data_IF_009265549467
#
_entry.id   IF_009265549467
#
_cell.length_a   1.000
_cell.length_b   1.000
_cell.length_c   1.000
_cell.angle_alpha   90.00
_cell.angle_beta   90.00
_cell.angle_gamma   90.00
#
_symmetry.space_group_name_H-M   'P 1'
#
loop_
_entity.id
_entity.type
_entity.pdbx_description
1 polymer ?
#
# COMPACT_ATOMS: atom_id res chain seq x y z
N UNK A 1 8.36 -6.41 -26.51
CA UNK A 1 7.29 -5.67 -26.20
C UNK A 1 7.79 -5.24 -25.03
N UNK A 2 7.28 -3.93 -24.90
CA UNK A 2 7.53 -3.71 -23.62
C UNK A 2 6.94 -4.02 -22.24
N UNK A 3 7.43 -4.01 -21.06
CA UNK A 3 6.77 -4.76 -20.23
C UNK A 3 5.77 -3.58 -19.57
N UNK A 4 4.12 -4.15 -19.25
CA UNK A 4 2.91 -3.40 -18.96
C UNK A 4 3.25 -2.11 -18.52
N UNK A 5 4.50 -2.41 -17.11
CA UNK A 5 4.26 -0.95 -16.93
C UNK A 5 5.11 0.35 -17.87
N UNK A 6 5.61 -0.14 -18.06
CA UNK A 6 6.39 1.03 -19.65
C UNK A 6 5.30 1.31 -20.12
N UNK A 7 4.18 0.48 -20.76
CA UNK A 7 3.33 0.46 -21.33
C UNK A 7 1.96 1.83 -20.97
N UNK A 8 2.27 1.32 -19.65
CA UNK A 8 0.83 2.34 -18.98
C UNK A 8 1.82 3.45 -19.09
N UNK A 9 3.06 3.24 -18.66
CA UNK A 9 3.57 5.11 -18.40
C UNK A 9 3.76 5.54 -19.98
N UNK A 10 3.74 5.42 -21.30
CA UNK A 10 3.91 5.67 -22.32
C UNK A 10 2.21 6.11 -22.54
N UNK A 11 1.19 5.57 -22.26
CA UNK A 11 -0.06 5.89 -21.91
C UNK A 11 -0.31 7.28 -21.02
N UNK A 12 -0.03 7.37 -19.95
CA UNK A 12 0.01 8.53 -19.11
C UNK A 12 0.98 9.97 -19.73
N UNK A 13 2.20 9.44 -20.18
CA UNK A 13 2.98 10.39 -20.86
C UNK A 13 2.31 11.13 -21.71
N UNK A 14 1.48 10.29 -22.88
CA UNK A 14 1.15 11.00 -23.99
C UNK A 14 -0.73 11.37 -23.90
N UNK A 15 -1.16 11.28 -22.58
CA UNK A 15 -1.96 12.09 -21.59
C UNK A 15 -1.27 13.48 -21.83
N UNK A 16 -0.43 13.58 -21.46
CA UNK A 16 0.21 14.64 -20.75
C UNK A 16 0.61 15.93 -21.53
N UNK A 17 0.97 14.92 -22.59
CA UNK A 17 1.39 15.60 -24.06
C UNK A 17 0.37 16.54 -24.83
N UNK A 18 -0.97 15.57 -24.81
CA UNK A 18 -2.03 15.76 -25.82
C UNK A 18 -3.43 15.92 -25.32
N UNK A 19 -3.70 15.29 -23.69
CA UNK A 19 -4.51 16.02 -23.09
C UNK A 19 -4.62 17.21 -22.19
N UNK A 20 -4.28 17.56 -21.26
CA UNK A 20 -3.47 18.37 -20.39
C UNK A 20 -2.07 17.84 -19.34
N UNK A 21 -1.31 19.12 -19.51
CA UNK A 21 -0.16 19.05 -18.65
C UNK A 21 -0.33 18.78 -17.05
N UNK A 22 -1.42 19.33 -16.59
CA UNK A 22 -1.94 19.43 -15.26
C UNK A 22 -1.73 18.17 -14.58
N UNK A 23 -1.85 18.11 -13.14
CA UNK A 23 -2.23 16.86 -12.71
C UNK A 23 -3.95 16.54 -13.12
N UNK A 24 -3.92 15.11 -13.02
CA UNK A 24 -5.39 14.40 -13.25
C UNK A 24 -5.39 13.75 -12.92
N UNK A 25 -6.64 12.84 -12.89
CA UNK A 25 -7.21 11.86 -12.14
C UNK A 25 -6.96 10.64 -13.17
N UNK A 26 -6.70 9.32 -12.67
CA UNK A 26 -6.22 8.05 -13.74
C UNK A 26 -7.97 7.35 -14.23
N UNK A 27 -8.85 8.00 -13.76
CA UNK A 27 -9.82 7.85 -14.17
C UNK A 27 -10.64 8.43 -15.67
N UNK A 28 -9.48 9.65 -15.56
CA UNK A 28 -9.97 10.52 -16.93
C UNK A 28 -9.17 10.27 -18.07
N UNK A 29 -7.64 9.98 -17.51
CA UNK A 29 -6.61 9.13 -18.60
C UNK A 29 -6.83 7.45 -18.88
N UNK A 30 -7.80 6.75 -18.09
CA UNK A 30 -8.12 5.78 -18.66
C UNK A 30 -9.26 5.38 -18.84
N UNK A 31 -10.50 6.35 -19.18
CA UNK A 31 -11.44 7.01 -19.91
C UNK A 31 -10.83 7.15 -21.35
N UNK A 32 -10.03 8.41 -21.87
CA UNK A 32 -9.34 8.28 -23.06
C UNK A 32 -8.20 7.14 -23.49
N UNK A 33 -7.35 6.96 -22.62
CA UNK A 33 -6.73 5.16 -23.26
C UNK A 33 -7.75 4.44 -23.89
N UNK A 34 -9.09 4.03 -23.50
CA UNK A 34 -9.81 3.24 -23.42
C UNK A 34 -10.47 3.89 -24.76
N UNK A 35 -10.76 5.18 -25.48
CA UNK A 35 -11.52 5.73 -26.29
C UNK A 35 -10.56 5.43 -27.23
N UNK A 36 -9.10 5.94 -27.38
CA UNK A 36 -8.15 5.66 -28.26
C UNK A 36 -7.79 4.18 -28.48
N UNK A 37 -8.35 3.43 -27.98
CA UNK A 37 -7.98 2.08 -27.99
C UNK A 37 -6.51 1.67 -27.82
N UNK A 38 -5.93 2.52 -26.74
CA UNK A 38 -4.38 2.29 -26.31
C UNK A 38 -4.23 1.16 -25.34
N UNK A 39 -5.66 0.91 -24.71
CA UNK A 39 -5.38 -0.22 -23.66
C UNK A 39 -6.08 -1.33 -24.26
N UNK A 40 -5.33 -2.69 -24.20
CA UNK A 40 -5.86 -3.85 -24.76
C UNK A 40 -6.15 -4.69 -23.23
N UNK A 41 -7.36 -5.23 -22.76
CA UNK A 41 -7.02 -6.18 -21.42
C UNK A 41 -6.65 -7.56 -22.00
N UNK A 42 -5.19 -8.21 -21.16
CA UNK A 42 -5.40 -9.64 -21.85
C UNK A 42 -6.41 -10.27 -20.67
N UNK A 43 -6.68 -11.57 -20.75
CA UNK A 43 -7.35 -12.78 -20.44
C UNK A 43 -7.09 -12.54 -19.09
N UNK A 44 -8.12 -12.34 -18.07
CA UNK A 44 -7.90 -12.54 -16.52
C UNK A 44 -7.91 -14.17 -16.31
N UNK A 45 -7.02 -14.32 -15.60
CA UNK A 45 -6.80 -15.49 -14.73
C UNK A 45 -7.72 -15.09 -13.59
N UNK A 46 -8.29 -16.73 -13.76
CA UNK A 46 -9.79 -16.49 -12.59
C UNK A 46 -9.17 -16.88 -11.08
N UNK A 47 -7.96 -18.16 -11.07
CA UNK A 47 -7.57 -17.99 -10.35
C UNK A 47 -6.47 -17.14 -9.30
N UNK A 48 -6.00 -15.83 -10.44
CA UNK A 48 -5.34 -14.47 -10.06
C UNK A 48 -6.10 -13.69 -9.30
N UNK A 49 -7.23 -13.61 -9.84
CA UNK A 49 -8.68 -12.82 -9.54
C UNK A 49 -9.08 -13.34 -7.86
N UNK A 50 -9.17 -14.84 -7.90
CA UNK A 50 -9.57 -15.11 -6.67
C UNK A 50 -8.10 -15.36 -4.97
N UNK A 51 -7.05 -15.25 -5.52
CA UNK A 51 -6.22 -15.23 -4.95
C UNK A 51 -6.01 -13.89 -4.26
N UNK A 52 -6.40 -12.57 -5.00
CA UNK A 52 -5.92 -11.63 -4.88
C UNK A 52 -7.34 -10.97 -3.96
N UNK A 53 -8.53 -11.40 -4.21
CA UNK A 53 -9.72 -11.40 -3.20
C UNK A 53 -9.53 -11.97 -1.83
N UNK A 54 -8.89 -12.61 -1.79
CA UNK A 54 -8.57 -13.91 -0.58
C UNK A 54 -7.37 -12.90 0.14
N UNK A 55 -6.63 -12.34 -0.44
CA UNK A 55 -5.48 -11.76 0.14
C UNK A 55 -6.14 -10.41 0.90
N UNK A 56 -6.94 -9.74 0.31
CA UNK A 56 -7.42 -8.55 0.66
C UNK A 56 -8.43 -8.42 1.80
N UNK A 57 -9.33 -9.82 1.62
CA UNK A 57 -9.93 -9.86 2.58
C UNK A 57 -9.34 -10.13 4.20
N UNK A 58 -8.49 -11.50 3.77
CA UNK A 58 -7.32 -11.88 5.06
C UNK A 58 -6.83 -10.46 5.40
N UNK A 59 -6.16 -9.44 5.24
CA UNK A 59 -5.69 -7.98 5.47
C UNK A 59 -6.42 -7.42 6.36
N UNK A 60 -7.93 -7.58 5.86
CA UNK A 60 -8.99 -6.88 6.13
C UNK A 60 -9.37 -7.11 8.23
N UNK A 61 -9.01 -8.37 7.88
CA UNK A 61 -9.76 -9.35 9.38
C UNK A 61 -9.10 -8.67 10.34
N UNK A 62 -9.95 -8.05 11.17
CA UNK A 62 -9.87 -7.77 12.71
C UNK A 62 -9.63 -8.00 13.82
N UNK A 63 -9.24 -8.56 15.14
CA UNK A 63 -10.05 -8.67 15.81
C UNK A 63 -9.91 -7.91 17.20
N UNK A 64 -10.45 -8.10 18.20
CA UNK A 64 -10.40 -6.97 19.67
C UNK A 64 -9.99 -8.20 20.46
N UNK A 65 -8.76 -7.84 21.43
CA UNK A 65 -8.58 -8.41 22.64
C UNK A 65 -8.96 -8.60 23.75
N UNK A 66 -8.55 -8.90 24.76
CA UNK A 66 -9.31 -8.53 26.45
C UNK A 66 -8.87 -7.48 26.70
N UNK A 67 -8.09 -6.64 26.43
CA UNK A 67 -7.45 -5.52 26.45
C UNK A 67 -7.94 -4.40 25.92
N UNK A 68 -9.05 -4.58 24.91
CA UNK A 68 -9.90 -3.46 23.82
C UNK A 68 -8.73 -3.48 22.44
N UNK A 69 -7.28 -4.14 22.08
CA UNK A 69 -6.60 -3.66 21.20
C UNK A 69 -7.30 -4.32 19.76
N UNK A 70 -7.44 -3.63 18.88
CA UNK A 70 -8.09 -3.71 17.53
C UNK A 70 -6.53 -4.52 16.91
N UNK A 71 -6.62 -5.26 16.70
CA UNK A 71 -5.02 -6.22 15.93
C UNK A 71 -5.72 -7.24 14.53
N UNK A 72 -5.09 -7.41 13.77
CA UNK A 72 -4.90 -7.71 12.16
C UNK A 72 -5.13 -9.53 12.63
N UNK A 73 -5.78 -10.23 12.04
CA UNK A 73 -6.32 -11.66 12.16
C UNK A 73 -5.00 -12.45 11.57
N UNK A 74 -5.02 -12.22 10.48
CA UNK A 74 -4.11 -12.81 9.59
C UNK A 74 -2.56 -12.00 8.86
N UNK A 75 -1.74 -12.89 9.16
CA UNK A 75 -0.38 -12.02 8.53
C UNK A 75 -0.29 -13.00 7.61
N UNK A 76 1.01 -12.08 6.54
CA UNK A 76 1.35 -13.04 5.21
C UNK A 76 3.17 -12.58 6.01
N UNK A 77 3.60 -13.61 4.90
CA UNK A 77 4.87 -13.77 4.99
C UNK A 77 5.54 -13.80 2.93
N UNK A 78 6.09 -12.87 2.14
CA UNK A 78 6.51 -13.27 1.34
C UNK A 78 8.00 -13.89 1.46
N UNK A 79 7.70 -15.36 0.47
CA UNK A 79 9.39 -16.35 0.64
C UNK A 79 9.22 -17.13 -0.80
N UNK A 80 10.51 -17.60 -1.03
CA UNK A 80 10.94 -18.46 -1.95
C UNK A 80 10.86 -19.82 -1.59
N UNK A 81 10.47 -20.67 -2.11
CA UNK A 81 9.62 -21.82 -2.05
C UNK A 81 10.10 -22.58 -3.18
N UNK A 82 10.62 -23.48 -3.51
CA UNK A 82 11.29 -24.28 -4.41
C UNK A 82 11.69 -23.63 -6.20
N UNK A 83 12.10 -22.38 -5.79
CA UNK A 83 12.64 -21.49 -6.77
C UNK A 83 11.28 -20.55 -7.36
N UNK A 84 9.99 -20.52 -6.79
CA UNK A 84 8.70 -19.51 -6.94
C UNK A 84 8.55 -18.57 -5.48
N UNK A 85 8.68 -17.76 -6.02
CA UNK A 85 7.86 -16.28 -4.98
C UNK A 85 6.41 -16.73 -4.72
N UNK A 86 6.22 -17.24 -2.95
CA UNK A 86 4.96 -17.37 -2.38
C UNK A 86 4.50 -15.96 -1.37
N UNK A 87 3.06 -16.26 -1.06
CA UNK A 87 2.75 -15.47 -0.37
C UNK A 87 1.71 -16.45 0.77
N UNK A 88 2.54 -16.82 1.69
CA UNK A 88 1.81 -18.07 2.62
C UNK A 88 1.54 -16.76 4.13
N UNK A 89 0.00 -17.35 4.09
CA UNK A 89 -0.79 -16.37 5.33
C UNK A 89 -0.87 -17.50 6.20
N UNK A 90 -1.00 -16.87 7.54
CA UNK A 90 -1.09 -17.62 8.95
C UNK A 90 -2.15 -16.69 9.53
N UNK A 91 -2.55 -17.53 10.73
CA UNK A 91 -3.33 -16.69 12.06
C UNK A 91 -2.56 -16.13 12.78
N UNK A 92 -2.68 -14.68 13.49
CA UNK A 92 -1.54 -14.27 14.36
C UNK A 92 -1.77 -15.60 15.80
N UNK A 93 -3.29 -16.12 16.18
CA UNK A 93 -3.15 -16.67 17.61
C UNK A 93 -2.46 -18.24 17.39
N UNK A 94 -2.29 -18.49 15.99
CA UNK A 94 -1.84 -20.21 16.15
C UNK A 94 -0.62 -20.25 14.91
N UNK A 95 0.17 -19.01 14.35
CA UNK A 95 1.26 -19.26 13.75
C UNK A 95 2.59 -19.46 14.55
N UNK A 96 3.63 -19.88 14.10
CA UNK A 96 4.62 -20.32 15.11
C UNK A 96 5.30 -18.34 14.81
N UNK A 97 6.30 -18.70 16.00
CA UNK A 97 6.79 -17.37 16.21
C UNK A 97 7.53 -17.30 15.07
N UNK A 98 8.12 -17.57 14.58
CA UNK A 98 9.26 -17.48 13.22
C UNK A 98 8.06 -16.81 12.08
N UNK A 99 7.21 -17.57 11.78
CA UNK A 99 6.35 -16.63 11.01
C UNK A 99 6.19 -15.84 11.28
N UNK A 100 5.79 -15.45 12.34
CA UNK A 100 4.88 -13.61 12.91
C UNK A 100 6.65 -13.08 12.74
N UNK A 101 7.54 -13.30 13.54
CA UNK A 101 8.74 -12.26 13.31
C UNK A 101 8.93 -11.74 12.05
N UNK A 102 9.20 -13.15 10.87
CA UNK A 102 9.22 -12.80 9.17
C UNK A 102 8.09 -11.36 8.82
N UNK A 103 7.20 -11.88 9.15
CA UNK A 103 5.85 -10.92 8.93
C UNK A 103 5.97 -9.65 9.15
N UNK A 104 6.45 -9.89 10.72
CA UNK A 104 6.44 -8.00 11.31
C UNK A 104 7.88 -7.72 10.33
N UNK A 105 8.61 -8.39 10.73
CA UNK A 105 10.20 -7.87 10.04
C UNK A 105 9.70 -7.17 8.62
N UNK A 106 8.96 -7.93 7.55
CA UNK A 106 8.64 -7.83 6.03
C UNK A 106 7.80 -6.42 6.34
N UNK A 107 6.54 -6.26 7.18
CA UNK A 107 5.99 -5.06 7.30
C UNK A 107 6.96 -3.76 7.38
N UNK A 108 7.56 -3.64 8.30
CA UNK A 108 8.68 -2.24 9.15
C UNK A 108 9.24 -2.64 7.87
N UNK A 109 10.37 -3.56 7.34
CA UNK A 109 10.56 -2.95 5.67
C UNK A 109 10.07 -2.38 4.46
N UNK A 110 8.70 -2.64 4.52
CA UNK A 110 7.85 -2.18 3.59
C UNK A 110 7.80 -0.36 3.86
N UNK A 111 7.50 -0.43 5.24
CA UNK A 111 7.25 1.20 5.97
C UNK A 111 8.75 2.08 5.75
N UNK A 112 9.42 1.36 5.99
CA UNK A 112 11.29 1.84 6.03
C UNK A 112 11.35 2.11 4.43
N UNK A 113 10.98 1.52 2.92
CA UNK A 113 10.93 1.41 1.88
C UNK A 113 10.01 2.71 1.49
N UNK A 114 9.27 2.94 1.87
CA UNK A 114 7.40 3.89 2.23
C UNK A 114 8.35 5.45 2.39
N UNK A 115 9.21 5.16 3.26
CA UNK A 115 9.65 6.77 4.34
C UNK A 115 10.84 7.17 3.02
N UNK A 116 11.56 5.94 2.94
CA UNK A 116 12.82 6.56 2.34
C UNK A 116 12.43 6.88 1.00
N UNK A 117 11.30 6.74 -0.17
CA UNK A 117 11.00 7.04 -1.14
C UNK A 117 10.60 8.83 -1.15
N UNK A 118 9.50 8.99 -0.09
CA UNK A 118 8.80 9.52 0.52
C UNK A 118 9.99 11.29 0.39
N UNK A 119 11.11 10.83 1.46
CA UNK A 119 12.32 11.92 1.23
C UNK A 119 13.39 11.85 0.07
N UNK A 120 13.42 10.58 -0.71
CA UNK A 120 14.04 11.03 -2.13
C UNK A 120 13.12 12.07 -2.91
N UNK A 121 11.92 11.85 -2.69
CA UNK A 121 11.08 12.67 -3.46
C UNK A 121 11.06 14.04 -3.49
N UNK A 122 10.64 14.29 -2.07
CA UNK A 122 11.14 15.85 -1.17
C UNK A 122 12.14 16.40 -1.69
N UNK A 123 13.62 15.35 -1.06
CA UNK A 123 14.83 16.07 -1.21
C UNK A 123 15.02 16.66 -2.87
N UNK A 124 14.68 15.90 -4.11
CA UNK A 124 14.12 16.30 -5.31
C UNK A 124 13.06 17.11 -5.62
N UNK A 125 12.52 17.29 -5.11
CA UNK A 125 11.49 18.57 -5.17
C UNK A 125 12.25 19.90 -4.78
N UNK A 126 12.60 19.65 -3.60
CA UNK A 126 13.03 21.12 -2.95
C UNK A 126 14.12 21.60 -3.75
N UNK A 127 15.25 20.51 -4.04
CA UNK A 127 16.22 20.99 -4.61
C UNK A 127 16.09 21.81 -5.96
N UNK A 128 15.18 21.08 -6.94
CA UNK A 128 14.45 21.63 -8.23
C UNK A 128 14.10 23.07 -7.76
N UNK A 129 13.65 23.80 -6.80
CA UNK A 129 12.49 24.59 -6.38
C UNK A 129 13.56 25.67 -4.86
N UNK A 130 14.75 26.17 -5.53
CA UNK A 130 15.79 26.69 -4.52
C UNK A 130 15.16 28.06 -3.78
N UNK A 131 14.16 28.84 -4.28
CA UNK A 131 13.46 30.11 -3.93
C UNK A 131 12.32 29.51 -3.38
N UNK A 132 11.48 28.81 -3.36
CA UNK A 132 10.44 28.28 -2.17
C UNK A 132 10.44 27.90 -0.99
N UNK A 133 9.59 27.98 -0.12
CA UNK A 133 9.52 27.43 1.52
C UNK A 133 9.76 26.06 0.85
N UNK A 134 10.94 24.89 1.60
CA UNK A 134 11.03 23.86 1.17
C UNK A 134 10.07 22.70 2.25
N UNK A 135 9.54 21.74 1.36
CA UNK A 135 8.14 20.69 2.09
C UNK A 135 9.11 20.41 3.25
N UNK A 136 9.03 20.07 4.15
CA UNK A 136 9.41 19.37 5.41
C UNK A 136 8.16 17.92 5.66
N UNK A 137 8.41 16.74 6.02
CA UNK A 137 8.06 16.18 6.52
C UNK A 137 9.09 15.23 8.13
N UNK A 138 7.82 14.77 9.04
CA UNK A 138 8.77 13.88 10.01
C UNK A 138 8.24 12.91 10.14
N UNK A 139 9.57 12.16 9.42
CA UNK A 139 9.48 10.40 9.34
C UNK A 139 9.40 9.84 10.84
N UNK A 140 9.60 10.27 12.04
CA UNK A 140 9.23 9.84 13.04
C UNK A 140 7.67 10.32 13.73
N UNK A 141 7.32 8.59 13.41
CA UNK A 141 5.71 8.63 13.90
C UNK A 141 5.95 7.86 15.52
N UNK A 142 6.31 8.23 15.92
CA UNK A 142 6.11 7.98 17.50
C UNK A 142 4.80 8.53 18.15
N UNK A 143 4.81 9.73 18.07
CA UNK A 143 3.71 10.77 18.30
C UNK A 143 2.72 10.57 17.81
N UNK A 144 2.78 10.17 16.61
CA UNK A 144 1.38 9.76 15.74
C UNK A 144 0.85 8.33 16.35
N UNK A 145 1.84 7.49 16.43
CA UNK A 145 1.31 6.28 16.79
C UNK A 145 0.44 6.46 18.65
N UNK A 146 1.57 7.27 19.61
CA UNK A 146 0.95 7.84 20.39
C UNK A 146 -0.75 8.33 20.43
N UNK A 147 -0.82 9.14 19.85
CA UNK A 147 -2.09 9.99 19.49
C UNK A 147 -3.10 8.73 18.86
N UNK A 148 -3.02 7.96 18.25
CA UNK A 148 -4.02 6.71 17.64
C UNK A 148 -3.97 5.58 19.04
N UNK A 149 -2.91 5.32 19.47
CA UNK A 149 -3.57 4.48 20.54
C UNK A 149 -4.16 5.06 21.68
N UNK A 150 -4.34 6.58 21.79
CA UNK A 150 -5.21 7.41 23.07
C UNK A 150 -6.52 7.27 21.86
N UNK A 151 -6.55 7.87 21.03
CA UNK A 151 -8.24 7.83 20.09
C UNK A 151 -8.94 6.23 20.41
N UNK A 152 -7.94 5.06 19.92
CA UNK A 152 -8.81 4.01 20.23
C UNK A 152 -9.10 3.64 21.71
N UNK A 153 -8.68 4.12 22.90
CA UNK A 153 -9.10 4.12 23.79
C UNK A 153 -10.47 4.77 23.93
N UNK A 154 -10.96 5.81 23.23
CA UNK A 154 -11.85 7.08 23.66
C UNK A 154 -13.23 6.50 22.55
N UNK A 155 -13.15 5.94 21.34
CA UNK A 155 -13.99 5.10 21.04
C UNK A 155 -14.10 3.97 21.93
N UNK A 156 -13.96 3.25 22.44
CA UNK A 156 -14.15 2.02 23.07
C UNK A 156 -14.97 2.19 24.47
N UNK A 157 -14.62 3.30 25.14
CA UNK A 157 -14.89 3.97 25.96
C UNK A 157 -16.24 4.49 25.77
N UNK A 158 -16.99 5.15 24.90
CA UNK A 158 -18.05 5.51 24.16
C UNK A 158 -19.42 4.55 23.75
N UNK A 159 -18.80 3.75 23.11
CA UNK A 159 -19.51 2.28 23.05
C UNK A 159 -19.82 1.11 23.76
N UNK A 160 -18.99 1.39 24.99
CA UNK A 160 -19.40 0.57 26.42
C UNK A 160 -20.61 1.88 27.41
N UNK A 161 -20.47 2.50 27.13
CA UNK A 161 -21.53 4.10 27.60
C UNK A 161 -22.95 3.96 26.83
N UNK A 162 -23.29 3.39 25.71
CA UNK A 162 -24.71 3.49 25.00
C UNK A 162 -25.32 1.74 24.84
#
# INVERSE_FOLDING_TARGET
MAKHSEQMQAIFERYLATVSPNPVSLDEVAAWAIDEGLFRPAPRDVAKLCRDALADSLRQEKRIDAKGRRYRAKHSVRTWIGGQQLSLWADIDTAPREFLEKSFGQRRQAIVGDCFQIKQDIDHFNDERPGEQPIQIILDFTDDVAEMEAGQHQDLGDDEAA
#
